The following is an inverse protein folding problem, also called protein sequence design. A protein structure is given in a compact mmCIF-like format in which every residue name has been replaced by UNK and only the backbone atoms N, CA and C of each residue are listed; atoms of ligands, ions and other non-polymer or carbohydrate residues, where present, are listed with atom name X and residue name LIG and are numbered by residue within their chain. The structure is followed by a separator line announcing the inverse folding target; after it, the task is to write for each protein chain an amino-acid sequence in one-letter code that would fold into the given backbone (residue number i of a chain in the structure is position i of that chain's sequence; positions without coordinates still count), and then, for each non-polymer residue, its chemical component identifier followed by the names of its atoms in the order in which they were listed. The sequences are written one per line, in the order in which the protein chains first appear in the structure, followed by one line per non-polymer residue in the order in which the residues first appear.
data_IF_438899100469
#
_entry.id   IF_438899100469
#
_cell.length_a   1.000
_cell.length_b   1.000
_cell.length_c   1.000
_cell.angle_alpha   90.00
_cell.angle_beta   90.00
_cell.angle_gamma   90.00
#
_symmetry.space_group_name_H-M   'P 1'
#
loop_
_entity.id
_entity.type
_entity.pdbx_description
1 polymer ?
#
# COMPACT_ATOMS: atom_id res chain seq x y z
N UNK A 1 33.48 14.68 6.11
CA UNK A 1 32.08 14.72 6.84
C UNK A 1 31.00 15.18 6.39
N UNK A 2 31.11 16.83 6.65
CA UNK A 2 30.07 17.55 5.91
C UNK A 2 29.46 17.16 4.75
N UNK A 3 29.90 17.20 3.96
CA UNK A 3 29.34 16.37 2.28
C UNK A 3 28.46 15.02 2.60
N UNK A 4 29.15 14.48 3.13
CA UNK A 4 28.67 12.77 3.33
C UNK A 4 27.04 13.15 4.00
N UNK A 5 27.07 13.75 5.08
CA UNK A 5 25.95 14.04 5.84
C UNK A 5 25.13 15.34 4.99
N UNK A 6 25.42 16.14 4.52
CA UNK A 6 24.37 16.92 3.41
C UNK A 6 24.14 15.61 2.65
N UNK A 7 24.71 15.06 2.10
CA UNK A 7 24.03 14.00 0.75
C UNK A 7 23.04 13.15 1.48
N UNK A 8 23.37 12.39 2.43
CA UNK A 8 22.49 11.13 3.64
C UNK A 8 20.97 12.16 4.08
N UNK A 9 21.00 13.94 4.23
CA UNK A 9 20.14 14.38 4.74
C UNK A 9 19.29 14.60 3.48
N UNK A 10 19.93 15.24 2.75
CA UNK A 10 19.39 14.88 1.42
C UNK A 10 18.52 14.11 0.68
N UNK A 11 18.92 12.77 0.83
CA UNK A 11 18.34 11.54 0.24
C UNK A 11 17.01 11.15 1.34
N UNK A 12 17.19 10.81 2.37
CA UNK A 12 16.22 10.91 3.64
C UNK A 12 15.07 12.32 3.05
N UNK A 13 15.00 13.14 2.68
CA UNK A 13 14.37 14.16 3.08
C UNK A 13 13.74 14.26 1.56
N UNK A 14 14.27 13.43 0.52
CA UNK A 14 13.79 13.44 -0.74
C UNK A 14 12.78 12.37 -0.49
N UNK A 15 13.45 10.77 0.03
CA UNK A 15 12.40 9.87 0.27
C UNK A 15 11.32 10.30 1.39
N UNK A 16 11.32 11.16 1.90
CA UNK A 16 10.13 11.75 3.11
C UNK A 16 9.07 12.31 2.23
N UNK A 17 9.83 13.12 1.43
CA UNK A 17 8.76 14.00 0.29
C UNK A 17 8.04 13.35 -0.59
N UNK A 18 8.59 12.43 -1.49
CA UNK A 18 8.38 11.52 -2.21
C UNK A 18 7.32 10.54 -2.16
N UNK A 19 7.16 9.97 -0.70
CA UNK A 19 6.38 8.89 -0.37
C UNK A 19 4.66 9.43 -0.20
N UNK A 20 5.01 10.51 0.24
CA UNK A 20 2.91 11.70 0.14
C UNK A 20 2.51 12.03 -1.09
N UNK A 21 1.29 11.98 -1.06
CA UNK A 21 0.53 11.91 -2.54
C UNK A 21 0.80 13.17 -3.22
N UNK A 22 0.94 12.88 -4.68
CA UNK A 22 1.99 14.25 -5.48
C UNK A 22 3.19 13.83 -5.42
N UNK A 23 4.26 13.16 -4.37
CA UNK A 23 5.63 13.29 -4.59
C UNK A 23 5.98 12.23 -5.94
N UNK A 24 7.31 12.80 -6.30
CA UNK A 24 7.49 11.61 -7.42
C UNK A 24 9.13 10.90 -7.24
N UNK A 25 9.05 9.82 -6.60
CA UNK A 25 10.65 9.57 -6.10
C UNK A 25 11.69 9.61 -7.62
N UNK A 26 13.09 10.03 -7.65
CA UNK A 26 13.87 10.41 -7.90
C UNK A 26 14.43 9.09 -8.37
N UNK A 27 15.03 8.29 -7.15
CA UNK A 27 15.76 7.50 -6.61
C UNK A 27 15.10 5.77 -6.58
N UNK A 28 15.45 5.09 -6.92
CA UNK A 28 14.62 3.64 -6.38
C UNK A 28 14.30 3.56 -5.11
N UNK A 29 15.52 4.33 -4.15
CA UNK A 29 15.54 4.03 -2.78
C UNK A 29 14.08 5.07 -2.05
N UNK A 30 13.90 6.10 -3.11
CA UNK A 30 12.74 6.95 -2.31
C UNK A 30 11.01 5.89 -3.69
N UNK A 31 11.41 5.25 -4.15
CA UNK A 31 10.36 4.51 -4.77
C UNK A 31 10.12 3.67 -3.99
N UNK A 32 11.01 2.61 -3.25
CA UNK A 32 10.84 1.57 -2.50
C UNK A 32 9.57 2.41 -1.24
N UNK A 33 10.45 3.13 -0.72
CA UNK A 33 9.90 3.66 0.65
C UNK A 33 8.70 4.01 0.16
N UNK A 34 7.99 4.75 -0.95
CA UNK A 34 6.48 4.91 -1.24
C UNK A 34 5.68 3.79 -1.32
N UNK A 35 6.50 2.48 -2.09
CA UNK A 35 5.78 1.45 -2.22
C UNK A 35 5.17 0.71 -0.72
N UNK A 36 6.56 0.45 0.18
CA UNK A 36 6.51 0.30 1.05
C UNK A 36 5.30 0.78 2.21
N UNK A 37 5.17 2.25 1.92
CA UNK A 37 4.23 2.79 2.89
C UNK A 37 2.58 2.31 2.02
N UNK A 38 2.74 2.21 0.68
CA UNK A 38 1.53 1.54 0.38
C UNK A 38 1.12 0.22 0.92
N UNK A 39 2.12 -0.62 1.39
CA UNK A 39 1.85 -1.75 1.82
C UNK A 39 1.74 -2.15 2.91
N UNK A 40 1.76 -1.23 4.08
CA UNK A 40 1.78 -0.98 5.39
C UNK A 40 0.05 -0.74 5.65
N UNK A 41 -0.66 -1.51 4.96
CA UNK A 41 -2.12 -1.57 4.98
C UNK A 41 -2.67 -2.98 6.07
N UNK A 42 -1.59 -3.80 5.88
CA UNK A 42 -2.05 -4.76 6.42
C UNK A 42 -2.44 -5.18 7.86
N UNK A 43 -3.59 -5.69 8.22
CA UNK A 43 -4.45 -6.00 9.18
C UNK A 43 -4.33 -5.08 10.66
N UNK A 44 -3.18 -4.47 10.99
CA UNK A 44 -2.89 -3.29 12.12
C UNK A 44 -3.28 -2.30 12.39
N UNK A 45 -2.86 -0.81 10.95
CA UNK A 45 -3.13 0.28 11.45
C UNK A 45 -4.54 0.46 10.59
N UNK A 46 -5.22 -0.48 10.15
CA UNK A 46 -6.90 -0.53 9.81
C UNK A 46 -7.31 -0.68 10.64
N UNK A 47 -7.50 -1.45 11.70
CA UNK A 47 -8.16 -1.68 13.14
C UNK A 47 -8.83 -1.00 13.66
N UNK A 48 -7.42 -0.36 14.22
CA UNK A 48 -7.67 1.03 15.14
C UNK A 48 -9.40 2.08 14.68
N UNK A 49 -9.17 2.96 13.48
CA UNK A 49 -10.38 3.51 13.20
C UNK A 49 -11.58 2.64 12.79
N UNK A 50 -11.49 1.70 12.58
CA UNK A 50 -12.56 0.85 12.65
C UNK A 50 -13.38 0.31 14.38
N UNK A 51 -12.80 0.15 15.36
CA UNK A 51 -13.24 0.01 16.35
C UNK A 51 -13.54 1.19 16.86
N UNK A 52 -12.99 2.23 16.72
CA UNK A 52 -12.96 3.63 16.99
C UNK A 52 -14.91 4.45 16.52
N UNK A 53 -15.23 3.33 15.59
CA UNK A 53 -16.71 3.71 15.32
C UNK A 53 -16.67 4.78 13.80
N UNK A 54 -15.64 5.09 13.67
CA UNK A 54 -15.35 5.36 12.35
C UNK A 54 -15.55 4.89 11.16
N UNK A 55 -16.83 4.51 10.52
CA UNK A 55 -17.80 4.37 9.38
C UNK A 55 -17.10 4.99 8.11
N UNK A 56 -15.84 5.03 7.82
CA UNK A 56 -15.88 5.96 6.16
C UNK A 56 -16.03 4.71 5.07
N UNK A 57 -16.50 4.89 4.28
CA UNK A 57 -16.02 3.78 3.55
C UNK A 57 -14.18 3.00 2.80
N UNK A 58 -13.64 4.26 3.13
CA UNK A 58 -12.72 3.75 3.15
C UNK A 58 -11.91 3.26 4.32
N UNK A 59 -12.19 2.92 5.42
CA UNK A 59 -11.76 2.11 6.46
C UNK A 59 -12.38 0.74 6.39
N UNK A 60 -13.75 0.21 5.70
CA UNK A 60 -14.17 -0.67 5.71
C UNK A 60 -13.12 -1.42 4.39
N UNK A 61 -13.30 -0.99 3.56
CA UNK A 61 -12.35 -1.75 2.55
C UNK A 61 -10.88 -2.12 3.04
N UNK A 62 -10.30 -1.16 3.63
CA UNK A 62 -9.04 -1.64 4.65
C UNK A 62 -8.91 -2.58 5.70
N UNK A 63 -9.90 -2.71 6.00
CA UNK A 63 -10.24 -3.99 7.16
C UNK A 63 -10.41 -5.29 6.54
N UNK A 64 -10.53 -5.39 4.93
CA UNK A 64 -10.41 -6.49 4.43
C UNK A 64 -9.02 -6.89 4.03
N UNK A 65 -8.09 -6.36 3.92
CA UNK A 65 -6.99 -7.01 3.77
C UNK A 65 -6.22 -7.54 4.90
N UNK A 66 -6.28 -8.98 4.54
CA UNK A 66 -5.53 -9.80 5.50
C UNK A 66 -4.27 -10.38 5.85
N UNK A 67 -3.93 -9.85 4.49
CA UNK A 67 -2.51 -9.91 4.63
C UNK A 67 -1.28 -9.53 3.24
N UNK A 68 -0.38 -9.07 3.57
CA UNK A 68 0.44 -9.03 2.03
C UNK A 68 1.44 -9.69 2.50
N UNK A 69 2.27 -10.34 1.22
CA UNK A 69 3.10 -11.16 1.22
C UNK A 69 4.19 -10.85 -0.18
N UNK A 70 5.65 -10.82 0.10
CA UNK A 70 6.36 -10.53 -0.65
C UNK A 70 7.21 -11.96 -1.35
N UNK A 71 6.77 -12.38 -2.30
CA UNK A 71 7.54 -13.47 -3.38
C UNK A 71 8.36 -12.94 -4.56
N UNK A 72 9.33 -14.26 -5.01
CA UNK A 72 9.77 -14.30 -5.89
C UNK A 72 8.93 -14.15 -7.11
N UNK A 73 8.89 -13.37 -8.11
CA UNK A 73 7.56 -13.18 -9.33
C UNK A 73 8.01 -14.16 -10.49
N UNK A 74 7.10 -14.71 -10.89
CA UNK A 74 7.22 -15.25 -12.20
C UNK A 74 7.65 -13.87 -13.53
N UNK A 75 6.72 -13.20 -13.85
CA UNK A 75 6.86 -11.77 -14.61
C UNK A 75 7.45 -10.86 -14.22
N UNK A 76 7.64 -10.76 -13.15
CA UNK A 76 8.72 -9.82 -12.67
C UNK A 76 9.42 -9.83 -11.10
N UNK A 77 10.82 -9.69 -11.08
CA UNK A 77 11.51 -9.87 -10.02
C UNK A 77 10.88 -10.31 -8.40
N UNK A 78 9.70 -9.30 -8.19
CA UNK A 78 9.30 -9.21 -6.89
C UNK A 78 7.84 -9.56 -7.40
N UNK A 79 7.34 -10.55 -6.46
CA UNK A 79 5.75 -10.69 -6.34
C UNK A 79 4.90 -10.32 -5.04
N UNK A 80 3.91 -9.44 -5.13
CA UNK A 80 3.39 -8.83 -4.20
C UNK A 80 1.77 -9.69 -4.00
N UNK A 81 1.76 -10.71 -3.42
CA UNK A 81 0.36 -11.08 -2.99
C UNK A 81 -0.48 -10.73 -1.73
N UNK A 82 -1.86 -10.11 -2.15
CA UNK A 82 -2.45 -9.05 -1.23
C UNK A 82 -3.84 -10.01 -0.98
N UNK A 83 -4.27 -10.95 0.27
CA UNK A 83 -5.20 -11.31 0.92
C UNK A 83 -5.94 -10.91 1.36
N UNK A 84 -7.46 -10.62 0.83
CA UNK A 84 -8.63 -9.97 0.68
C UNK A 84 -9.41 -11.45 1.32
N UNK A 85 -10.21 -10.49 2.69
CA UNK A 85 -11.39 -11.43 3.44
C UNK A 85 -12.98 -10.91 2.89
N UNK A 86 -12.46 -9.70 1.74
CA UNK A 86 -13.69 -9.10 0.75
C UNK A 86 -13.47 -8.87 -0.15
N UNK A 87 -14.32 -8.68 -1.68
CA UNK A 87 -14.07 -7.89 -2.69
C UNK A 87 -13.89 -6.35 -2.69
N UNK A 88 -15.05 -5.97 -1.71
CA UNK A 88 -15.19 -4.41 -1.60
C UNK A 88 -14.12 -3.84 -1.00
N UNK A 89 -12.72 -4.78 -0.44
CA UNK A 89 -11.36 -4.09 -0.67
C UNK A 89 -10.55 -3.42 -1.80
N UNK A 90 -10.98 -4.91 -2.98
CA UNK A 90 -9.89 -4.75 -4.20
C UNK A 90 -9.84 -3.46 -4.89
N UNK A 91 -11.26 -2.77 -4.81
CA UNK A 91 -11.27 -1.38 -5.65
C UNK A 91 -10.56 -0.52 -4.94
N UNK A 92 -10.32 -0.28 -3.95
CA UNK A 92 -9.85 0.91 -3.28
C UNK A 92 -8.19 0.76 -3.67
N UNK A 93 -7.96 -0.93 -3.05
CA UNK A 93 -6.87 -1.40 -3.00
C UNK A 93 -5.69 -0.92 -4.46
N UNK A 94 -6.84 -1.57 -5.79
CA UNK A 94 -6.31 -1.17 -6.69
C UNK A 94 -6.01 0.24 -7.03
N UNK A 95 -6.78 0.95 -6.74
CA UNK A 95 -6.84 3.00 -6.93
C UNK A 95 -5.07 3.39 -6.35
N UNK A 96 -5.57 2.91 -4.83
CA UNK A 96 -4.29 3.09 -4.30
C UNK A 96 -2.74 2.88 -4.52
N UNK A 97 -2.74 1.30 -4.75
CA UNK A 97 -1.57 0.76 -5.55
C UNK A 97 -1.47 1.53 -6.45
N UNK A 98 -2.25 1.85 -7.23
CA UNK A 98 -2.11 2.18 -8.67
C UNK A 98 -1.13 3.67 -8.87
N UNK A 99 -1.88 4.77 -7.89
CA UNK A 99 -1.52 5.70 -7.70
C UNK A 99 -0.02 5.35 -6.75
N UNK A 100 0.78 5.13 -6.26
CA UNK A 100 1.47 4.67 -5.41
C UNK A 100 2.90 4.06 -6.07
N UNK A 101 2.59 3.33 -7.19
CA UNK A 101 3.34 2.97 -8.19
C UNK A 101 3.53 3.50 -8.85
N UNK A 102 2.11 3.83 -10.01
CA UNK A 102 2.80 5.18 -10.80
C UNK A 102 4.01 5.92 -10.55
N UNK A 103 4.86 6.10 -11.54
CA UNK A 103 6.03 7.07 -11.02
C UNK A 103 6.94 6.58 -10.23
N UNK A 104 6.95 5.48 -9.70
CA UNK A 104 7.65 5.20 -8.16
C UNK A 104 9.18 4.55 -9.05
N UNK A 105 9.21 3.93 -9.49
CA UNK A 105 10.65 3.28 -10.46
C UNK A 105 10.57 2.45 -10.37
N UNK A 106 9.47 1.49 -9.92
CA UNK A 106 9.58 0.17 -9.50
C UNK A 106 8.37 -0.86 -10.41
N UNK A 107 7.44 0.17 -11.08
CA UNK A 107 6.69 -0.42 -12.04
C UNK A 107 7.51 -1.66 -12.64
N UNK A 108 8.45 -1.83 -13.52
CA UNK A 108 8.79 -2.88 -14.19
C UNK A 108 9.79 -3.78 -13.42
N UNK A 109 9.47 -3.53 -12.31
CA UNK A 109 10.05 -4.66 -11.04
C UNK A 109 8.82 -5.48 -10.46
N UNK A 110 7.44 -4.98 -10.17
CA UNK A 110 6.76 -5.66 -9.43
C UNK A 110 5.29 -6.07 -9.89
N UNK A 111 5.21 -7.47 -9.74
CA UNK A 111 3.74 -8.40 -10.17
C UNK A 111 2.83 -8.22 -8.78
N UNK A 112 1.87 -7.60 -8.90
CA UNK A 112 0.99 -7.38 -8.05
C UNK A 112 -0.45 -8.54 -8.26
N UNK A 113 -0.61 -9.72 -7.08
CA UNK A 113 -1.69 -10.30 -6.92
C UNK A 113 -2.68 -10.05 -5.88
N UNK A 114 -4.30 -9.88 -6.25
CA UNK A 114 -4.91 -10.07 -4.91
C UNK A 114 -5.89 -11.58 -4.88
N UNK A 115 -5.72 -12.20 -4.20
CA UNK A 115 -6.81 -13.16 -3.54
C UNK A 115 -7.50 -13.35 -2.98
N UNK A 116 -9.18 -13.74 -3.20
CA UNK A 116 -9.86 -13.56 -2.19
C UNK A 116 -10.02 -14.85 -1.47
N UNK A 117 -10.49 -14.96 -0.18
CA UNK A 117 -10.53 -16.39 0.42
C UNK A 117 -11.89 -16.73 0.48
N UNK A 118 -11.61 -18.14 0.86
CA UNK A 118 -13.09 -18.74 0.57
C UNK A 118 -14.71 -18.24 1.14
N UNK A 119 -14.21 -17.40 2.12
CA UNK A 119 -15.17 -17.25 2.61
C UNK A 119 -15.44 -15.76 2.62
N UNK A 120 -16.56 -14.97 1.65
CA UNK A 120 -16.63 -13.41 1.99
C UNK A 120 -17.09 -13.36 3.28
N UNK A 121 -16.18 -12.82 4.56
CA UNK A 121 -16.70 -11.72 5.53
C UNK A 121 -17.64 -10.60 4.71
N UNK A 122 -18.93 -10.49 6.21
CA UNK A 122 -19.28 -9.45 5.66
C UNK A 122 -18.81 -7.64 6.61
N UNK A 123 -18.68 -6.90 5.77
CA UNK A 123 -17.86 -5.57 6.70
C UNK A 123 -19.10 -4.59 6.71
N UNK A 124 -20.24 -4.48 6.08
CA UNK A 124 -21.35 -3.69 6.79
C UNK A 124 -22.90 -4.31 6.38
N UNK A 125 -23.62 -3.95 7.33
CA UNK A 125 -24.62 -4.30 7.67
C UNK A 125 -25.65 -4.05 7.35
N UNK A 126 -25.67 -2.49 7.47
CA UNK A 126 -26.33 -1.11 7.36
C UNK A 126 -25.84 0.11 6.93
N UNK A 127 -26.18 0.98 6.09
CA UNK A 127 -25.44 1.94 5.21
C UNK A 127 -26.70 2.87 5.42
N UNK A 128 -26.75 4.43 5.92
CA UNK A 128 -27.58 5.16 5.78
C UNK A 128 -27.03 6.74 5.26
N UNK A 129 -27.15 7.06 4.80
CA UNK A 129 -27.07 8.82 3.90
C UNK A 129 -27.75 9.61 4.74
#
# INVERSE_FOLDING_TARGET
QLRQETIVRSEILHAIISHRSGGRPLTLEAGVVRIADALDMAKGRSRIPFEAGSLSIHSVSAAAVESVTLAAGEAHPIRITIELSNSAGLFQLDQLLREKLRGSGLEPHLEIQARLGDEEKRLLTDFKL
#
